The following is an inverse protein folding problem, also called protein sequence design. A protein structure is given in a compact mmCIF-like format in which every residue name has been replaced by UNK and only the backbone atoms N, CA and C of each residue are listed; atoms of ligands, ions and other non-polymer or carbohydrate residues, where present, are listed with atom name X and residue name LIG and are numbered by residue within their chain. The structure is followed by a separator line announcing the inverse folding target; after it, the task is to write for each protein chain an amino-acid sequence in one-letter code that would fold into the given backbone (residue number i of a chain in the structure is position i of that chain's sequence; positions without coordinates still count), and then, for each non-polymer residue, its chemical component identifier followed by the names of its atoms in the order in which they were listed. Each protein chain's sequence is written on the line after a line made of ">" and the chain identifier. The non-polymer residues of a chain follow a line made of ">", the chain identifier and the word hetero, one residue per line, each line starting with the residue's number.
data_IF_404984212833
#
_entry.id   IF_404984212833
#
_cell.length_a   1.000
_cell.length_b   1.000
_cell.length_c   1.000
_cell.angle_alpha   90.00
_cell.angle_beta   90.00
_cell.angle_gamma   90.00
#
_symmetry.space_group_name_H-M   'P 1'
#
loop_
_entity.id
_entity.type
_entity.pdbx_description
1 polymer ?
#
# COMPACT_ATOMS: atom_id res chain seq x y z
N UNK A 1 21.75 0.35 -8.03
CA UNK A 1 20.24 1.06 -7.26
C UNK A 1 18.93 0.20 -7.96
N UNK A 2 18.28 0.14 -7.81
CA UNK A 2 17.06 -0.55 -8.42
C UNK A 2 16.59 0.60 -9.60
N UNK A 3 16.01 0.70 -10.65
CA UNK A 3 15.87 1.37 -11.53
C UNK A 3 14.75 1.59 -11.22
N UNK A 4 13.66 1.25 -10.10
CA UNK A 4 12.32 1.72 -10.35
C UNK A 4 12.32 2.81 -9.09
N UNK A 5 13.59 3.26 -8.61
CA UNK A 5 13.53 4.43 -7.75
C UNK A 5 13.70 5.76 -8.21
N UNK A 6 14.37 5.26 -9.69
CA UNK A 6 14.26 6.86 -10.29
C UNK A 6 13.15 7.80 -10.88
N UNK A 7 11.70 6.92 -11.11
CA UNK A 7 10.74 7.33 -10.99
C UNK A 7 10.25 7.83 -10.02
N UNK A 8 10.67 6.81 -8.66
CA UNK A 8 10.48 7.88 -7.32
C UNK A 8 10.82 8.79 -7.05
N UNK A 9 12.15 8.85 -7.19
CA UNK A 9 13.32 10.17 -7.12
C UNK A 9 12.34 11.11 -7.73
N UNK A 10 11.91 11.00 -8.68
CA UNK A 10 11.31 11.78 -9.47
C UNK A 10 10.02 12.77 -8.76
N UNK A 11 9.23 11.73 -8.69
CA UNK A 11 7.91 12.07 -8.19
C UNK A 11 8.19 12.71 -6.56
N UNK A 12 9.38 12.22 -5.61
CA UNK A 12 9.34 12.78 -4.37
C UNK A 12 10.00 14.12 -4.98
N UNK A 13 11.21 14.58 -5.44
CA UNK A 13 11.27 16.13 -5.90
C UNK A 13 9.56 17.22 -6.14
N UNK A 14 9.05 16.24 -7.07
CA UNK A 14 7.82 17.42 -6.97
C UNK A 14 6.90 17.41 -5.99
N UNK A 15 7.08 16.58 -5.36
CA UNK A 15 5.88 16.12 -3.89
C UNK A 15 6.88 17.12 -2.90
N UNK A 16 7.91 17.52 -2.73
CA UNK A 16 8.69 17.85 -1.98
C UNK A 16 8.16 19.31 -1.04
N UNK A 17 7.39 19.90 -1.64
CA UNK A 17 7.31 21.15 -0.97
C UNK A 17 5.69 20.92 -0.36
N UNK A 18 4.84 20.09 -0.86
CA UNK A 18 3.69 19.30 -0.20
C UNK A 18 4.25 18.40 0.81
N UNK A 19 4.66 17.81 0.54
CA UNK A 19 5.77 16.70 2.26
C UNK A 19 6.03 17.38 3.45
N UNK A 20 7.05 18.95 2.30
CA UNK A 20 7.79 19.44 4.03
C UNK A 20 6.76 20.37 4.55
N UNK A 21 5.40 20.80 4.38
CA UNK A 21 4.77 21.71 4.45
C UNK A 21 3.79 21.16 5.89
N UNK A 22 3.64 19.66 4.82
CA UNK A 22 2.77 18.82 5.65
C UNK A 22 2.96 17.65 6.95
N UNK A 23 4.44 17.76 6.52
CA UNK A 23 5.35 16.58 7.20
C UNK A 23 5.67 17.31 8.46
N UNK A 24 6.63 18.45 8.06
CA UNK A 24 7.47 19.17 8.99
C UNK A 24 8.69 18.26 9.73
N UNK A 25 8.77 18.69 10.82
CA UNK A 25 9.73 17.93 11.68
C UNK A 25 8.96 16.90 12.75
N UNK A 26 7.81 16.92 12.60
CA UNK A 26 6.61 16.08 13.77
C UNK A 26 6.68 14.44 12.64
N UNK A 27 6.10 14.47 11.56
CA UNK A 27 5.15 13.10 11.14
C UNK A 27 6.75 12.46 10.14
N UNK A 28 6.26 11.02 10.35
CA UNK A 28 6.96 10.17 9.48
C UNK A 28 5.73 9.08 8.96
N UNK A 29 6.31 9.74 7.07
CA UNK A 29 5.29 9.07 5.90
C UNK A 29 5.31 7.82 5.82
N UNK A 30 4.66 6.51 6.42
CA UNK A 30 5.09 5.67 5.67
C UNK A 30 3.86 5.22 4.47
N UNK A 31 4.52 4.58 3.03
CA UNK A 31 3.70 4.13 2.37
C UNK A 31 4.71 2.91 1.51
N UNK A 32 3.84 2.63 0.65
CA UNK A 32 4.15 1.65 -0.70
C UNK A 32 4.34 2.14 -1.95
N UNK A 33 5.68 2.06 -2.65
CA UNK A 33 5.88 2.54 -3.84
C UNK A 33 5.92 0.89 -5.05
N UNK A 34 4.25 1.42 -5.40
CA UNK A 34 3.66 -0.36 -6.49
C UNK A 34 4.26 0.03 -7.94
N UNK A 35 5.17 1.07 -8.15
CA UNK A 35 6.11 1.00 -9.61
C UNK A 35 6.04 -0.50 -10.35
N UNK A 36 7.22 -0.68 -8.98
CA UNK A 36 7.46 -2.08 -10.22
C UNK A 36 6.96 -3.45 -9.56
N UNK A 37 6.34 -4.19 -9.93
CA UNK A 37 5.78 -5.80 -10.28
C UNK A 37 6.66 -6.26 -8.98
N UNK A 38 6.03 -6.32 -8.12
CA UNK A 38 6.66 -7.64 -6.76
C UNK A 38 5.90 -8.72 -7.31
N UNK A 39 5.20 -9.68 -6.25
CA UNK A 39 4.32 -10.68 -6.74
C UNK A 39 2.64 -10.77 -7.64
N UNK A 40 2.47 -9.69 -7.36
CA UNK A 40 1.18 -9.30 -7.84
C UNK A 40 1.40 -8.13 -9.04
N UNK A 41 0.59 -8.25 -10.48
CA UNK A 41 0.72 -7.26 -11.61
C UNK A 41 -0.39 -6.98 -11.22
N UNK A 42 -0.65 -5.06 -10.86
CA UNK A 42 -1.71 -4.45 -10.69
C UNK A 42 -1.68 -3.68 -12.61
N UNK A 43 -3.05 -3.99 -12.42
CA UNK A 43 -2.94 -3.11 -14.27
C UNK A 43 -3.99 -1.42 -13.83
N UNK A 44 -4.44 -1.27 -13.06
CA UNK A 44 -5.64 0.22 -12.49
C UNK A 44 -5.27 0.88 -11.32
N UNK A 45 -4.19 0.88 -11.30
CA UNK A 45 -3.33 1.83 -10.13
C UNK A 45 -4.04 3.47 -10.05
N UNK A 46 -4.38 3.64 -9.13
CA UNK A 46 -4.80 4.83 -8.92
C UNK A 46 -3.69 5.94 -8.29
N UNK A 47 -2.36 5.41 -8.15
CA UNK A 47 -1.17 5.66 -7.93
C UNK A 47 0.01 5.20 -7.88
N UNK A 48 1.39 5.32 -7.96
CA UNK A 48 2.16 4.60 -7.52
C UNK A 48 2.91 4.77 -6.31
N UNK A 49 2.04 5.24 -5.12
CA UNK A 49 2.65 5.35 -3.66
C UNK A 49 1.07 5.55 -3.08
N UNK A 50 0.77 4.51 -2.24
CA UNK A 50 -0.39 4.38 -1.32
C UNK A 50 0.24 4.42 -0.23
N UNK A 51 0.31 6.15 0.63
CA UNK A 51 0.43 5.75 2.46
C UNK A 51 -0.53 4.99 3.04
N UNK A 52 0.02 4.18 3.69
CA UNK A 52 -0.39 3.57 4.62
C UNK A 52 -0.03 3.64 6.38
N UNK A 53 0.23 4.20 6.99
CA UNK A 53 0.86 4.85 8.00
C UNK A 53 1.38 5.97 8.24
N UNK A 54 1.04 6.82 9.38
CA UNK A 54 2.01 8.00 9.63
C UNK A 54 2.47 8.00 11.36
N UNK A 55 3.65 8.26 11.64
CA UNK A 55 3.97 7.81 12.87
C UNK A 55 4.36 9.83 13.22
N UNK A 56 3.84 9.99 14.60
CA UNK A 56 4.17 11.26 14.95
C UNK A 56 4.85 10.95 16.20
N UNK A 57 6.20 11.61 15.87
CA UNK A 57 7.40 11.24 16.92
C UNK A 57 7.09 12.49 17.99
N UNK A 58 6.13 13.28 18.36
CA UNK A 58 6.05 14.44 19.16
C UNK A 58 4.94 13.44 20.54
N UNK A 59 3.83 12.57 19.40
CA UNK A 59 3.16 11.61 20.45
C UNK A 59 3.98 10.32 20.53
N UNK A 60 4.90 10.60 20.27
CA UNK A 60 5.38 8.59 19.88
C UNK A 60 4.26 7.56 19.73
N UNK A 61 3.50 7.62 18.49
CA UNK A 61 2.51 7.26 18.15
C UNK A 61 2.41 7.22 16.52
N UNK A 62 1.41 6.07 16.16
CA UNK A 62 1.05 6.52 14.45
C UNK A 62 -0.17 6.62 14.93
N UNK A 63 -0.41 8.01 13.67
CA UNK A 63 -1.90 8.04 13.86
C UNK A 63 -2.86 7.33 13.55
N UNK A 64 -4.49 7.32 13.82
CA UNK A 64 -5.36 7.15 13.65
C UNK A 64 -5.98 7.19 12.09
N UNK A 65 -6.84 6.46 11.71
CA UNK A 65 -7.42 6.74 10.06
C UNK A 65 -8.23 7.99 9.98
N UNK A 66 -8.67 8.39 11.12
CA UNK A 66 -8.96 10.03 10.64
C UNK A 66 -8.04 11.49 10.71
N UNK A 67 -7.18 10.78 11.21
CA UNK A 67 -5.96 11.81 11.76
C UNK A 67 -5.13 11.89 10.37
N UNK A 68 -4.39 11.05 9.80
CA UNK A 68 -3.61 10.87 8.79
C UNK A 68 -4.29 11.11 7.51
N UNK A 69 -6.02 11.04 7.42
CA UNK A 69 -6.73 11.64 6.11
C UNK A 69 -6.45 13.05 6.32
N UNK A 70 -6.82 13.23 7.16
CA UNK A 70 -6.47 15.37 7.62
C UNK A 70 -5.42 15.68 7.43
N UNK A 71 -4.38 15.12 7.90
CA UNK A 71 -3.33 15.78 7.58
C UNK A 71 -2.79 15.23 6.13
N UNK A 72 -3.15 14.56 5.25
CA UNK A 72 -2.99 14.20 4.07
C UNK A 72 -4.17 14.63 2.87
N UNK A 73 -4.87 15.54 3.63
CA UNK A 73 -6.76 16.25 2.38
C UNK A 73 -5.78 16.98 1.81
N UNK A 74 -6.01 17.23 0.31
CA UNK A 74 -5.65 17.94 -0.77
C UNK A 74 -4.07 17.97 -1.12
N UNK A 75 -3.50 16.93 -0.67
CA UNK A 75 -1.90 16.69 -1.14
C UNK A 75 -1.90 15.90 -2.32
N UNK A 76 -3.14 15.59 -2.94
CA UNK A 76 -3.00 14.31 -3.77
C UNK A 76 -2.18 12.88 -3.51
N UNK A 77 -1.81 12.54 -2.07
CA UNK A 77 -1.34 12.11 -1.68
C UNK A 77 -2.54 10.72 -1.21
N UNK A 78 -2.09 9.33 -1.98
CA UNK A 78 -3.37 8.24 -1.79
C UNK A 78 -3.14 7.38 -0.79
N UNK A 79 -4.08 7.05 0.41
CA UNK A 79 -4.18 6.07 0.96
C UNK A 79 -4.53 4.31 0.53
N UNK A 80 -4.18 3.53 1.34
CA UNK A 80 -4.51 2.13 0.57
C UNK A 80 -6.01 2.32 1.14
N UNK A 81 -6.70 1.17 0.34
CA UNK A 81 -8.20 1.07 0.20
C UNK A 81 -8.15 1.04 1.62
N UNK A 82 -9.15 1.22 2.43
CA UNK A 82 -9.91 1.18 3.58
C UNK A 82 -11.15 -0.03 2.73
N UNK A 83 -11.46 -1.41 3.67
CA UNK A 83 -12.65 -1.99 2.95
C UNK A 83 -13.16 -2.58 3.84
N UNK A 84 -13.04 -1.99 5.36
CA UNK A 84 -14.12 -2.56 6.07
C UNK A 84 -13.62 -1.35 7.60
N UNK A 85 -14.73 -0.63 8.37
CA UNK A 85 -14.48 -0.53 9.41
C UNK A 85 -15.38 -0.67 10.73
N UNK A 86 -14.93 -0.76 12.03
CA UNK A 86 -15.94 -1.65 12.48
C UNK A 86 -15.66 -2.97 13.49
N UNK A 87 -16.12 -3.75 14.30
CA UNK A 87 -15.64 -4.96 15.15
C UNK A 87 -15.68 -6.01 13.97
N UNK A 88 -14.57 -6.80 13.72
CA UNK A 88 -14.66 -8.10 12.92
C UNK A 88 -14.35 -8.91 13.74
N UNK A 89 -14.96 -9.97 13.32
CA UNK A 89 -14.00 -11.15 14.17
C UNK A 89 -13.20 -12.09 13.60
N UNK A 90 -12.17 -12.70 13.70
CA UNK A 90 -11.01 -13.29 13.33
C UNK A 90 -11.80 -14.46 12.11
N UNK A 91 -13.15 -15.01 12.48
CA UNK A 91 -13.80 -16.09 11.27
C UNK A 91 -14.33 -15.43 10.01
N UNK A 92 -14.15 -14.23 10.01
CA UNK A 92 -15.06 -13.20 9.32
C UNK A 92 -13.72 -12.15 8.12
N UNK A 93 -12.43 -12.28 8.65
CA UNK A 93 -11.52 -11.95 7.91
C UNK A 93 -11.37 -12.38 7.00
N UNK A 94 -11.24 -14.08 6.60
CA UNK A 94 -11.16 -14.65 5.16
C UNK A 94 -12.59 -13.66 4.13
N UNK A 95 -13.22 -13.51 4.62
CA UNK A 95 -14.82 -12.79 3.64
C UNK A 95 -14.16 -11.62 3.10
N UNK A 96 -13.41 -11.04 4.13
CA UNK A 96 -12.61 -9.59 3.00
C UNK A 96 -11.59 -9.75 2.21
N UNK A 97 -10.83 -11.03 2.44
CA UNK A 97 -9.81 -11.09 1.24
C UNK A 97 -10.58 -12.02 -0.32
N UNK A 98 -10.62 -10.60 -1.27
CA UNK A 98 -11.37 -10.86 -2.38
C UNK A 98 -10.93 -10.19 -3.23
N UNK A 99 -11.27 -9.82 -4.58
CA UNK A 99 -11.05 -8.97 -5.69
C UNK A 99 -10.05 -7.77 -5.42
N UNK A 100 -8.65 -7.57 -5.81
CA UNK A 100 -8.36 -6.19 -5.43
C UNK A 100 -8.98 -5.38 -6.54
N UNK A 101 -8.72 -4.34 -5.37
CA UNK A 101 -9.50 -2.87 -6.51
C UNK A 101 -8.79 -1.98 -7.84
N UNK A 102 -7.57 -2.33 -8.01
CA UNK A 102 -6.28 -2.03 -8.70
C UNK A 102 -6.54 -3.35 -9.86
N UNK A 103 -7.07 -4.22 -10.17
CA UNK A 103 -7.12 -5.24 -11.56
C UNK A 103 -5.98 -6.04 -11.42
N UNK A 104 -6.23 -6.44 -10.09
CA UNK A 104 -4.60 -7.54 -9.62
C UNK A 104 -4.59 -8.62 -10.91
N UNK A 105 -3.05 -9.03 -11.24
CA UNK A 105 -3.08 -10.53 -11.84
C UNK A 105 -2.25 -11.54 -10.55
N UNK A 106 -2.64 -12.12 -10.14
CA UNK A 106 -1.71 -13.69 -9.34
C UNK A 106 -1.84 -14.59 -9.89
N UNK A 107 -0.44 -14.80 -10.18
CA UNK A 107 -0.05 -16.68 -10.82
C UNK A 107 -0.24 -17.59 -9.60
N UNK A 108 -1.16 -18.37 -9.14
CA UNK A 108 -0.82 -18.88 -7.75
C UNK A 108 0.48 -20.02 -8.55
N UNK A 109 1.28 -20.26 -7.22
CA UNK A 109 2.63 -21.14 -7.66
C UNK A 109 2.46 -22.70 -8.19
N UNK A 110 1.24 -23.13 -7.50
CA UNK A 110 1.14 -24.48 -7.42
C UNK A 110 0.23 -25.12 -8.38
N UNK A 111 -1.16 -24.15 -8.61
CA UNK A 111 -1.96 -24.67 -9.89
C UNK A 111 -1.85 -24.25 -11.01
N UNK A 112 -0.32 -22.74 -11.51
CA UNK A 112 -0.52 -21.73 -12.63
C UNK A 112 -1.68 -20.90 -12.96
N UNK A 113 -2.87 -20.96 -12.27
CA UNK A 113 -4.16 -20.74 -12.53
C UNK A 113 -3.71 -19.24 -11.93
N UNK A 114 -4.26 -18.38 -12.97
CA UNK A 114 -4.39 -16.41 -12.93
C UNK A 114 -5.69 -16.25 -11.61
N UNK A 115 -5.83 -15.43 -10.66
CA UNK A 115 -6.83 -15.14 -9.79
C UNK A 115 -6.47 -13.22 -10.33
N UNK A 116 -7.44 -12.44 -9.72
CA UNK A 116 -7.76 -11.68 -9.17
C UNK A 116 -7.76 -11.08 -7.74
N UNK A 117 -7.13 -11.99 -7.04
CA UNK A 117 -7.21 -11.64 -5.41
C UNK A 117 -5.91 -10.84 -5.04
N UNK A 118 -6.36 -10.05 -3.71
CA UNK A 118 -5.45 -8.54 -3.37
C UNK A 118 -4.73 -10.11 -3.19
N UNK A 119 -3.47 -9.44 -1.83
CA UNK A 119 -2.69 -10.24 -1.15
C UNK A 119 -2.89 -10.65 0.32
N UNK A 120 -3.86 -9.95 0.93
CA UNK A 120 -4.28 -9.85 2.12
C UNK A 120 -4.75 -8.46 2.74
N UNK A 121 -4.82 -8.74 4.18
CA UNK A 121 -5.42 -7.69 5.48
C UNK A 121 -4.37 -7.45 5.68
N UNK A 122 -4.31 -5.55 5.62
CA UNK A 122 -3.63 -4.84 6.77
C UNK A 122 -4.57 -4.47 8.18
N UNK A 123 -4.80 -5.13 9.12
CA UNK A 123 -5.43 -4.40 10.12
C UNK A 123 -4.93 -3.73 11.51
N UNK A 124 -5.84 -3.30 11.63
CA UNK A 124 -4.92 -1.99 12.93
C UNK A 124 -6.48 -1.62 13.56
N UNK A 125 -6.32 -1.45 15.19
CA UNK A 125 -6.98 -1.07 15.99
C UNK A 125 -6.45 0.49 16.58
N UNK A 126 -7.79 0.91 16.58
CA UNK A 126 -7.40 2.40 16.93
C UNK A 126 -8.50 2.85 18.49
N UNK A 127 -7.98 3.51 19.12
CA UNK A 127 -8.38 3.88 20.03
C UNK A 127 -7.44 5.96 20.36
N UNK A 128 -8.23 6.21 21.31
CA UNK A 128 -8.18 7.72 21.12
C UNK A 128 -7.31 8.61 20.25
N UNK A 129 -7.86 8.29 19.09
CA UNK A 129 -6.95 8.85 17.82
C UNK A 129 -5.80 8.38 17.04
N UNK A 130 -5.39 7.26 18.17
CA UNK A 130 -3.79 6.43 17.55
C UNK A 130 -4.30 5.28 17.54
N UNK A 131 -3.29 4.61 16.67
CA UNK A 131 -3.14 2.98 16.77
C UNK A 131 -2.64 2.32 17.93
N UNK A 132 -3.75 1.61 18.60
CA UNK A 132 -3.10 0.83 19.39
C UNK A 132 -2.91 -0.58 19.21
N UNK A 133 -3.06 -1.20 17.70
CA UNK A 133 -2.73 -2.84 17.47
C UNK A 133 -2.58 -2.97 15.94
N UNK A 134 -1.85 -3.60 15.44
CA UNK A 134 -1.63 -4.29 14.63
C UNK A 134 -1.68 -5.38 13.81
N UNK A 135 -1.85 -6.26 12.67
CA UNK A 135 -1.49 -7.48 12.45
C UNK A 135 -1.50 -7.68 10.57
N UNK A 136 -1.75 -8.67 10.18
CA UNK A 136 -1.65 -8.55 8.56
C UNK A 136 -1.90 -10.21 9.29
N UNK A 137 -2.83 -10.45 7.82
CA UNK A 137 -3.60 -11.89 7.58
C UNK A 137 -3.11 -11.97 5.80
N UNK A 138 -2.33 -12.81 5.43
CA UNK A 138 -1.72 -13.11 3.96
C UNK A 138 -2.30 -14.08 3.48
N UNK A 139 -2.94 -14.36 2.33
CA UNK A 139 -3.27 -15.67 1.58
C UNK A 139 -2.19 -16.62 1.56
N UNK A 140 -2.19 -17.90 1.66
CA UNK A 140 -1.27 -19.23 2.03
C UNK A 140 -0.97 -18.98 -0.26
N UNK A 141 -1.76 -18.91 -1.21
CA UNK A 141 -0.97 -18.72 -1.64
C UNK A 141 0.07 -17.64 -2.21
N UNK A 142 -0.22 -16.56 -1.76
CA UNK A 142 1.19 -15.26 -1.83
C UNK A 142 1.95 -16.10 -1.32
N UNK A 143 2.31 -16.74 0.30
CA UNK A 143 3.29 -16.92 0.82
C UNK A 143 4.04 -17.93 -0.37
N UNK A 144 3.61 -18.84 -0.88
CA UNK A 144 4.36 -19.96 -1.46
C UNK A 144 4.94 -19.42 -2.51
N UNK A 145 4.31 -18.12 -3.20
CA UNK A 145 4.70 -17.76 -4.27
C UNK A 145 6.27 -16.82 -4.10
N UNK A 146 6.09 -16.03 -2.84
CA UNK A 146 6.97 -15.50 -2.51
C UNK A 146 8.52 -16.42 -1.55
N UNK A 147 8.18 -17.22 -1.68
CA UNK A 147 9.00 -18.13 -0.95
C UNK A 147 9.41 -18.91 -2.18
N UNK A 148 8.83 -19.65 -3.19
CA UNK A 148 9.42 -20.01 -4.65
C UNK A 148 9.98 -19.02 -5.81
N UNK A 149 9.78 -17.82 -5.63
CA UNK A 149 10.73 -16.56 -6.15
C UNK A 149 11.63 -16.26 -5.53
N UNK A 150 12.48 -16.22 -6.65
CA UNK A 150 14.19 -15.13 -6.32
C UNK A 150 13.34 -13.61 -6.09
N UNK A 151 13.85 -13.08 -4.77
CA UNK A 151 13.68 -12.07 -4.61
C UNK A 151 13.20 -10.85 -5.64
N UNK A 152 12.08 -9.84 -6.45
CA UNK A 152 11.27 -9.36 -7.32
C UNK A 152 12.77 -8.32 -7.52
N UNK A 153 13.87 -7.39 -6.72
CA UNK A 153 14.82 -7.01 -6.86
C UNK A 153 15.44 -7.37 -7.60
N UNK A 154 16.17 -8.83 -8.14
CA UNK A 154 16.75 -9.41 -8.91
C UNK A 154 16.15 -10.20 -10.44
N UNK A 155 15.32 -9.55 -10.15
CA UNK A 155 14.25 -10.29 -11.60
C UNK A 155 14.21 -8.91 -12.66
N UNK A 156 13.86 -9.47 -14.43
CA UNK A 156 13.40 -7.89 -14.96
C UNK A 156 12.48 -7.26 -14.21
N UNK A 157 12.11 -5.93 -14.37
CA UNK A 157 11.41 -4.81 -13.22
C UNK A 157 10.57 -4.75 -14.94
N UNK A 158 8.83 -5.24 -14.42
CA UNK A 158 7.83 -4.77 -15.29
C UNK A 158 6.99 -4.02 -14.39
N UNK A 159 7.03 -2.79 -14.63
CA UNK A 159 5.49 -2.12 -14.59
C UNK A 159 4.95 -2.01 -14.17
N UNK A 160 3.82 -1.84 -12.98
CA UNK A 160 2.55 -2.16 -12.91
C UNK A 160 1.73 -0.53 -13.59
N UNK A 161 0.59 -1.05 -14.05
CA UNK A 161 -0.22 -0.03 -14.48
C UNK A 161 -1.36 1.08 -13.95
N UNK A 162 -1.39 2.20 -14.42
CA UNK A 162 -2.15 3.23 -13.87
C UNK A 162 -3.54 2.83 -14.28
N UNK A 163 -4.72 3.49 -13.61
CA UNK A 163 -5.87 3.59 -14.40
C UNK A 163 -5.84 4.78 -15.58
N UNK A 164 -6.75 4.55 -16.10
CA UNK A 164 -6.81 6.29 -17.54
C UNK A 164 -6.75 7.52 -16.75
N UNK A 165 -5.82 7.80 -17.16
CA UNK A 165 -6.24 9.46 -16.97
C UNK A 165 -5.25 9.82 -15.41
N UNK A 166 -4.72 8.99 -14.79
CA UNK A 166 -4.28 8.75 -13.42
C UNK A 166 -3.07 9.88 -13.64
N UNK A 167 -3.01 11.07 -13.09
CA UNK A 167 -1.62 12.05 -13.28
C UNK A 167 -1.10 11.56 -11.27
N UNK A 168 0.39 11.16 -11.77
CA UNK A 168 0.88 10.87 -10.42
C UNK A 168 1.53 11.90 -10.22
N UNK A 169 1.80 13.38 -10.32
CA UNK A 169 2.42 14.40 -9.96
C UNK A 169 1.94 15.45 -9.31
N UNK A 170 0.35 15.87 -9.96
CA UNK A 170 -0.06 16.37 -9.38
C UNK A 170 -1.03 16.12 -7.76
#
# INVERSE_FOLDING_TARGET
>A
MHPQYDLFKQWSAVKRQTLEERLERRFILFGEWVYARHSIFYQQLSHYFFEFDVYDKEASAFLGLDQRSRLLEGTGIVTVPVIHRGAIGRGDLGRLIGPSKFGSKFEDPDTSRTDNLMEGLYLRTEGGGVVTGRAKCVRPEFVEKVKQSTHWQHQAMVPNELADDVDIWS
#
